data_IF_181445855409
#
_entry.id   IF_181445855409
#
_cell.length_a   1.000
_cell.length_b   1.000
_cell.length_c   1.000
_cell.angle_alpha   90.00
_cell.angle_beta   90.00
_cell.angle_gamma   90.00
#
_symmetry.space_group_name_H-M   'P 1'
#
loop_
_entity.id
_entity.type
_entity.pdbx_description
1 polymer ?
#
# COMPACT_ATOMS: atom_id res chain seq x y z
N UNK A 1 -6.08 38.25 10.71
CA UNK A 1 -6.97 36.97 10.27
C UNK A 1 -5.98 35.92 9.28
N UNK A 2 -5.02 35.21 10.33
CA UNK A 2 -3.92 34.78 9.20
C UNK A 2 -3.58 33.20 9.82
N UNK A 3 -4.64 32.03 10.30
CA UNK A 3 -4.30 31.38 11.16
C UNK A 3 -4.72 30.31 9.89
N UNK A 4 -4.87 30.36 8.82
CA UNK A 4 -4.81 29.34 7.67
C UNK A 4 -3.95 29.32 6.54
N UNK A 5 -2.98 30.07 6.69
CA UNK A 5 -1.88 30.01 5.61
C UNK A 5 -0.81 29.03 5.81
N UNK A 6 -0.93 28.51 7.41
CA UNK A 6 0.52 28.47 7.67
C UNK A 6 0.08 26.79 8.21
N UNK A 7 -1.29 26.31 8.13
CA UNK A 7 -1.86 24.87 7.85
C UNK A 7 -1.58 24.02 6.87
N UNK A 8 -0.92 24.73 5.61
CA UNK A 8 -1.02 23.54 4.13
C UNK A 8 0.19 23.01 4.21
N UNK A 9 1.13 23.30 5.15
CA UNK A 9 2.59 22.68 5.50
C UNK A 9 2.57 21.45 5.79
N UNK A 10 1.29 21.47 6.78
CA UNK A 10 0.95 20.51 7.81
C UNK A 10 0.79 18.89 7.61
N UNK A 11 0.06 18.84 6.10
CA UNK A 11 -0.34 17.60 5.36
C UNK A 11 0.83 16.24 6.29
N UNK A 12 0.16 15.46 6.57
CA UNK A 12 1.68 14.41 6.86
C UNK A 12 1.55 13.34 5.82
N UNK A 13 2.82 13.80 5.09
CA UNK A 13 3.44 12.85 3.87
C UNK A 13 3.16 11.32 4.29
N UNK A 14 2.86 10.94 5.00
CA UNK A 14 2.70 9.51 5.58
C UNK A 14 2.33 8.34 4.86
N UNK A 15 1.06 8.90 3.66
CA UNK A 15 0.36 8.21 3.01
C UNK A 15 0.83 6.68 2.72
N UNK A 16 1.72 6.90 2.19
CA UNK A 16 2.69 5.81 1.34
C UNK A 16 3.18 4.75 2.39
N UNK A 17 3.62 5.35 3.68
CA UNK A 17 4.23 3.82 4.54
C UNK A 17 3.23 3.12 4.70
N UNK A 18 2.10 3.70 5.46
CA UNK A 18 1.50 2.16 5.85
C UNK A 18 1.27 1.07 4.90
N UNK A 19 1.07 1.45 3.60
CA UNK A 19 1.64 0.32 2.19
C UNK A 19 2.24 -0.32 2.75
N UNK A 20 3.70 0.06 2.99
CA UNK A 20 4.75 -0.76 2.94
C UNK A 20 5.03 -1.89 4.16
N UNK A 21 4.25 -0.97 5.20
CA UNK A 21 4.16 -1.76 6.67
C UNK A 21 3.13 -2.82 6.21
N UNK A 22 2.08 -2.50 6.16
CA UNK A 22 1.28 -3.05 5.86
C UNK A 22 0.95 -4.92 4.55
N UNK A 23 1.94 -4.25 3.51
CA UNK A 23 2.80 -5.55 2.78
C UNK A 23 3.81 -6.32 3.17
N UNK A 24 4.38 -5.78 4.54
CA UNK A 24 5.43 -6.68 5.11
C UNK A 24 4.71 -7.20 6.11
N UNK A 25 3.69 -7.25 6.41
CA UNK A 25 2.84 -7.82 7.43
C UNK A 25 1.76 -9.08 6.80
N UNK A 26 1.37 -8.52 5.64
CA UNK A 26 1.33 -9.81 4.82
C UNK A 26 2.09 -10.82 4.29
N UNK A 27 3.26 -10.48 4.12
CA UNK A 27 3.97 -11.40 3.43
C UNK A 27 4.70 -12.23 4.70
N UNK A 28 4.27 -11.72 5.72
CA UNK A 28 4.45 -12.48 7.66
C UNK A 28 3.64 -13.43 7.21
N UNK A 29 2.13 -13.29 7.55
CA UNK A 29 1.29 -13.75 7.78
C UNK A 29 0.62 -14.63 6.78
N UNK A 30 0.60 -14.30 5.42
CA UNK A 30 0.34 -15.14 4.78
C UNK A 30 0.78 -16.67 4.44
N UNK A 31 2.36 -16.89 4.53
CA UNK A 31 2.66 -18.51 4.77
C UNK A 31 2.18 -19.16 6.14
N UNK A 32 1.59 -18.42 6.81
CA UNK A 32 1.31 -19.05 8.33
C UNK A 32 -0.09 -19.36 8.45
N UNK A 33 -1.20 -18.93 7.41
CA UNK A 33 -2.64 -19.38 7.11
C UNK A 33 -2.55 -20.51 6.42
N UNK A 34 -1.28 -20.43 5.05
CA UNK A 34 -1.12 -21.87 3.73
C UNK A 34 -0.34 -22.77 4.22
N UNK A 35 -0.08 -23.41 5.04
CA UNK A 35 0.82 -24.10 5.54
C UNK A 35 0.88 -25.75 5.25
N UNK A 36 -0.89 -25.73 4.20
CA UNK A 36 -1.17 -27.19 3.96
C UNK A 36 -1.10 -26.38 2.21
N UNK A 37 -0.79 -25.11 1.61
CA UNK A 37 -1.33 -25.16 0.09
C UNK A 37 -0.12 -24.19 -0.30
N UNK A 38 1.15 -24.93 -0.34
CA UNK A 38 2.10 -23.47 -0.83
C UNK A 38 2.03 -22.63 -2.35
N UNK A 39 0.76 -23.64 -2.89
CA UNK A 39 0.63 -23.00 -4.34
C UNK A 39 -0.74 -21.92 -4.39
N UNK A 40 -1.27 -22.07 -3.23
CA UNK A 40 -2.64 -20.69 -2.53
C UNK A 40 -1.73 -19.65 -2.27
N UNK A 41 -1.03 -20.11 -1.62
CA UNK A 41 0.10 -18.62 -0.78
C UNK A 41 0.69 -17.96 -2.03
N UNK A 42 1.34 -18.99 -2.51
CA UNK A 42 2.39 -17.85 -4.02
C UNK A 42 1.03 -17.18 -4.66
N UNK A 43 -0.02 -17.98 -5.38
CA UNK A 43 -0.79 -17.41 -6.17
C UNK A 43 -1.17 -15.90 -5.08
N UNK A 44 -2.05 -16.20 -3.88
CA UNK A 44 -2.50 -14.84 -2.76
C UNK A 44 -1.20 -13.73 -2.98
N UNK A 45 -0.16 -14.00 -3.26
CA UNK A 45 0.81 -13.55 -2.95
C UNK A 45 1.30 -12.19 -4.49
N UNK A 46 1.35 -12.97 -5.55
CA UNK A 46 1.05 -12.68 -7.23
C UNK A 46 -0.19 -11.77 -7.12
N UNK A 47 -1.41 -12.04 -6.73
CA UNK A 47 -2.20 -11.55 -6.95
C UNK A 47 -2.29 -10.37 -6.32
N UNK A 48 -2.09 -10.22 -5.26
CA UNK A 48 -1.64 -9.12 -4.03
C UNK A 48 -0.76 -8.11 -4.86
N UNK A 49 0.37 -8.65 -5.17
CA UNK A 49 1.36 -7.71 -5.50
C UNK A 49 0.84 -6.82 -6.63
N UNK A 50 0.01 -7.65 -7.37
CA UNK A 50 -0.50 -7.05 -8.66
C UNK A 50 -1.29 -6.19 -8.49
N UNK A 51 -2.60 -6.29 -7.55
CA UNK A 51 -3.46 -5.63 -7.40
C UNK A 51 -3.21 -3.98 -7.08
N UNK A 52 -2.01 -4.56 -5.58
CA UNK A 52 -1.52 -3.29 -4.60
C UNK A 52 -0.68 -2.37 -5.68
N UNK A 53 0.24 -3.04 -6.28
CA UNK A 53 0.74 -2.17 -7.59
C UNK A 53 -0.32 -1.43 -8.05
N UNK A 54 -1.11 -2.04 -8.89
CA UNK A 54 -1.80 -1.15 -9.65
C UNK A 54 -2.59 -0.04 -8.63
N UNK A 55 -2.90 -0.29 -7.89
CA UNK A 55 -3.82 0.66 -6.84
C UNK A 55 -2.85 1.98 -6.43
N UNK A 56 -1.51 1.56 -6.31
CA UNK A 56 -0.45 2.42 -5.92
C UNK A 56 -0.08 3.11 -7.14
N UNK A 57 0.23 2.80 -8.59
CA UNK A 57 -0.07 2.93 -9.55
C UNK A 57 -0.70 4.38 -10.12
N UNK A 58 -2.32 3.73 -10.13
CA UNK A 58 -3.52 5.10 -10.32
C UNK A 58 -3.48 5.85 -9.12
N UNK A 59 -3.66 5.52 -8.12
CA UNK A 59 -3.47 6.84 -6.63
C UNK A 59 -2.45 7.78 -7.01
N UNK A 60 -0.90 7.22 -7.38
CA UNK A 60 0.13 8.69 -7.31
C UNK A 60 0.89 8.54 -8.44
N UNK A 61 0.45 7.51 -9.12
CA UNK A 61 2.03 8.19 -10.45
C UNK A 61 0.55 8.57 -11.24
N UNK A 62 -0.26 8.15 -11.96
CA UNK A 62 -1.57 8.32 -12.42
C UNK A 62 -1.99 10.08 -12.74
N UNK A 63 -2.29 9.90 -10.95
CA UNK A 63 -3.10 11.28 -10.46
C UNK A 63 -2.26 12.58 -10.63
N UNK A 64 -0.92 12.19 -10.91
CA UNK A 64 -0.14 13.54 -11.26
C UNK A 64 -0.17 14.17 -12.90
N UNK A 65 -0.70 13.54 -13.42
CA UNK A 65 -1.36 13.45 -14.64
C UNK A 65 -2.30 14.38 -15.23
N UNK A 66 -2.85 14.81 -14.20
CA UNK A 66 -4.68 15.68 -14.32
C UNK A 66 -4.80 16.93 -13.57
#
# INVERSE_FOLDING_TARGET
MIIMYHNEHNKPKRSGLFLIVFGAVLLIVAPTQYENSQELGMLALISGFIMGGLGFYLKYVKKKRI
#
